data_IF_474614657369
#
_entry.id   IF_474614657369
#
_cell.length_a   1.000
_cell.length_b   1.000
_cell.length_c   1.000
_cell.angle_alpha   90.00
_cell.angle_beta   90.00
_cell.angle_gamma   90.00
#
_symmetry.space_group_name_H-M   'P 1'
#
loop_
_entity.id
_entity.type
_entity.pdbx_description
1 polymer ?
#
# COMPACT_ATOMS: atom_id res chain seq x y z
N UNK A 1 -10.91 6.51 -2.31
CA UNK A 1 -11.35 8.12 -3.37
C UNK A 1 -11.82 8.31 -4.17
N UNK A 2 -11.91 9.79 -4.45
CA UNK A 2 -12.28 10.24 -5.82
C UNK A 2 -11.81 9.53 -7.28
N UNK A 3 -12.60 8.26 -7.80
CA UNK A 3 -12.60 7.95 -9.23
C UNK A 3 -12.27 8.68 -10.27
N UNK A 4 -11.37 7.50 -11.39
CA UNK A 4 -10.97 8.26 -12.45
C UNK A 4 -9.68 9.01 -12.58
N UNK A 5 -9.70 9.90 -13.52
CA UNK A 5 -8.22 11.08 -13.76
C UNK A 5 -9.15 12.68 -14.35
N UNK A 6 -9.97 12.92 -13.62
CA UNK A 6 -10.20 13.78 -14.19
C UNK A 6 -9.58 15.01 -13.34
N UNK A 7 -9.75 16.03 -13.25
CA UNK A 7 -9.42 17.61 -12.44
C UNK A 7 -10.13 17.20 -11.11
N UNK A 8 -10.82 16.86 -10.65
CA UNK A 8 -11.01 16.80 -9.61
C UNK A 8 -11.23 14.82 -9.03
N UNK A 9 -10.09 14.25 -9.69
CA UNK A 9 -9.92 12.83 -9.23
C UNK A 9 -8.98 12.89 -7.96
N UNK A 10 -9.23 11.51 -7.35
CA UNK A 10 -8.14 12.04 -5.97
C UNK A 10 -6.52 11.67 -7.44
N UNK A 11 -6.57 10.99 -8.24
CA UNK A 11 -5.46 10.89 -8.84
C UNK A 11 -4.60 12.16 -9.25
N UNK A 12 -5.03 13.08 -9.43
CA UNK A 12 -4.46 14.74 -9.74
C UNK A 12 -4.71 15.33 -8.57
N UNK A 13 -5.78 15.39 -6.95
CA UNK A 13 -5.26 16.43 -5.81
C UNK A 13 -4.71 15.05 -4.75
N UNK A 14 -3.68 13.90 -4.83
CA UNK A 14 -3.01 13.88 -3.88
C UNK A 14 -1.17 14.67 -3.45
N UNK A 15 -1.43 15.38 -3.99
CA UNK A 15 0.07 15.92 -3.77
C UNK A 15 0.86 16.14 -2.34
N UNK A 16 -0.40 16.22 -1.47
CA UNK A 16 0.24 16.29 0.31
C UNK A 16 0.75 14.77 0.57
N UNK A 17 -0.59 13.78 -0.26
CA UNK A 17 0.15 12.37 0.58
C UNK A 17 1.28 12.14 -0.06
N UNK A 18 1.56 12.35 -1.39
CA UNK A 18 2.51 12.64 -1.95
C UNK A 18 3.92 12.82 -1.46
N UNK A 19 3.99 14.20 -0.40
CA UNK A 19 5.02 14.84 -0.66
C UNK A 19 5.01 13.86 1.24
N UNK A 20 4.31 13.10 1.44
CA UNK A 20 4.74 12.26 2.98
C UNK A 20 4.94 11.32 2.44
N UNK A 21 5.01 10.58 1.52
CA UNK A 21 5.45 9.93 1.12
C UNK A 21 6.98 9.48 0.51
N UNK A 22 7.01 11.52 0.13
CA UNK A 22 8.52 11.30 -0.71
C UNK A 22 9.50 11.67 0.75
N UNK A 23 9.36 12.35 2.01
CA UNK A 23 8.89 12.59 2.90
C UNK A 23 9.86 10.85 3.99
N UNK A 24 8.77 10.11 3.59
CA UNK A 24 9.11 8.75 4.58
C UNK A 24 10.12 7.76 3.88
N UNK A 25 10.87 8.35 2.60
CA UNK A 25 11.01 7.19 2.22
C UNK A 25 12.58 6.84 2.75
N UNK A 26 13.22 7.50 3.69
CA UNK A 26 14.87 7.39 4.54
C UNK A 26 14.30 6.68 5.34
N UNK A 27 13.04 7.01 6.16
CA UNK A 27 12.38 5.86 7.18
C UNK A 27 11.89 4.36 6.65
N UNK A 28 11.46 4.24 5.41
CA UNK A 28 11.38 2.98 4.64
C UNK A 28 12.84 2.03 4.19
N UNK A 29 13.35 2.97 4.26
CA UNK A 29 14.70 2.30 3.85
C UNK A 29 15.39 1.85 4.87
N UNK A 30 15.40 2.71 5.52
CA UNK A 30 16.21 2.11 7.00
C UNK A 30 15.72 0.94 7.78
N UNK A 31 14.18 0.91 7.41
CA UNK A 31 14.00 -0.42 7.78
C UNK A 31 14.18 -1.39 7.48
N UNK A 32 14.14 -1.13 5.78
CA UNK A 32 14.67 -2.43 5.10
C UNK A 32 16.04 -2.98 4.99
N UNK A 33 16.70 -2.14 5.41
CA UNK A 33 18.34 -2.28 5.14
C UNK A 33 18.67 -2.96 6.86
N UNK A 34 18.05 -2.17 7.52
CA UNK A 34 18.14 -2.36 8.99
C UNK A 34 17.74 -3.60 9.87
N UNK A 35 16.29 -3.69 8.97
CA UNK A 35 15.67 -4.67 9.73
C UNK A 35 14.78 -6.14 8.72
N UNK A 36 14.90 -5.89 7.86
CA UNK A 36 14.54 -7.06 6.71
C UNK A 36 15.55 -7.72 6.49
N UNK A 37 15.15 -9.31 7.63
CA UNK A 37 16.37 -10.26 7.38
C UNK A 37 15.15 -11.95 6.65
N UNK A 38 15.61 -11.85 5.27
CA UNK A 38 15.01 -12.57 4.39
C UNK A 38 16.00 -13.73 3.98
N UNK A 39 16.75 -13.61 4.41
CA UNK A 39 17.90 -15.03 3.90
C UNK A 39 17.57 -16.11 3.96
N UNK A 40 16.94 -16.83 5.07
CA UNK A 40 16.06 -17.92 5.21
C UNK A 40 15.12 -17.97 4.49
N UNK A 41 13.83 -16.83 4.04
CA UNK A 41 12.89 -17.18 3.77
C UNK A 41 13.21 -17.49 2.31
N UNK A 42 14.54 -16.90 1.55
CA UNK A 42 14.54 -17.23 0.05
C UNK A 42 14.85 -18.08 -1.03
N UNK A 43 15.21 -19.45 0.50
CA UNK A 43 15.91 -20.57 0.06
C UNK A 43 14.37 -21.08 -0.78
N UNK A 44 13.18 -21.22 -0.81
CA UNK A 44 12.08 -21.67 -0.92
C UNK A 44 11.57 -21.23 -2.26
N UNK A 45 11.43 -19.55 -2.18
CA UNK A 45 11.26 -19.08 -3.36
C UNK A 45 11.93 -18.11 -3.93
N UNK A 46 11.71 -17.40 -4.68
CA UNK A 46 12.95 -16.13 -5.30
C UNK A 46 11.56 -14.98 -5.55
N UNK A 47 10.42 -15.12 -5.30
CA UNK A 47 9.81 -14.46 -5.39
C UNK A 47 9.52 -13.31 -3.59
N UNK A 48 9.38 -11.68 -4.13
CA UNK A 48 9.44 -11.42 -2.46
C UNK A 48 7.96 -10.55 -3.10
N UNK A 49 7.27 -10.73 -1.52
CA UNK A 49 5.86 -10.75 -1.76
C UNK A 49 5.40 -9.03 -1.25
N UNK A 50 5.10 -8.14 -1.77
CA UNK A 50 4.96 -6.72 -1.10
C UNK A 50 3.80 -6.41 -0.98
N UNK A 51 2.76 -5.84 -0.57
CA UNK A 51 1.17 -5.12 0.09
C UNK A 51 1.40 -3.48 0.10
N UNK A 52 0.83 -2.87 -0.80
CA UNK A 52 0.35 -1.84 -0.19
C UNK A 52 -1.21 -1.96 0.48
N UNK A 53 -1.45 -1.61 1.34
CA UNK A 53 -2.72 -1.09 2.72
C UNK A 53 -3.18 -0.13 2.39
N UNK A 54 -4.41 0.69 1.16
CA UNK A 54 -5.06 1.55 0.79
C UNK A 54 -4.26 1.99 0.13
N UNK A 55 -4.36 1.39 -1.36
CA UNK A 55 -3.66 1.65 -2.31
C UNK A 55 -3.86 3.01 -3.17
N UNK A 56 -5.65 3.39 -3.07
CA UNK A 56 -6.03 4.40 -4.11
C UNK A 56 -6.11 3.79 -5.21
N UNK A 57 -6.27 4.94 -6.15
CA UNK A 57 -6.01 4.61 -7.56
C UNK A 57 -4.91 5.29 -8.37
N UNK A 58 -3.75 5.75 -7.69
CA UNK A 58 -2.22 5.83 -8.03
C UNK A 58 -2.38 7.48 -7.76
N UNK A 59 -1.57 8.40 -8.84
CA UNK A 59 0.05 7.59 -8.89
C UNK A 59 0.56 7.28 -7.17
N UNK A 60 0.56 7.82 -6.63
CA UNK A 60 1.34 7.82 -5.49
C UNK A 60 1.32 6.44 -4.66
N UNK A 61 1.13 5.55 -4.87
CA UNK A 61 1.18 3.74 -4.44
C UNK A 61 2.45 3.30 -5.35
N UNK A 62 2.30 3.91 -6.61
CA UNK A 62 3.13 3.07 -7.68
C UNK A 62 4.81 3.99 -7.08
N UNK A 63 4.85 5.27 -7.33
CA UNK A 63 6.10 5.81 -6.47
C UNK A 63 6.05 5.16 -4.98
N UNK A 64 5.34 5.19 -3.85
CA UNK A 64 5.81 3.97 -2.55
C UNK A 64 6.37 2.47 -3.14
N UNK A 65 5.76 1.94 -4.02
CA UNK A 65 6.40 0.05 -4.10
C UNK A 65 7.45 0.33 -4.69
N UNK A 66 7.63 1.34 -5.97
CA UNK A 66 8.82 1.21 -6.54
C UNK A 66 9.85 1.73 -5.70
N UNK A 67 10.40 2.24 -5.09
CA UNK A 67 10.89 2.50 -4.06
C UNK A 67 11.31 1.70 -3.02
N UNK A 68 10.32 0.78 -2.43
CA UNK A 68 10.23 -0.67 -1.39
C UNK A 68 11.25 -1.12 -2.83
N UNK A 69 10.66 -1.93 -3.53
CA UNK A 69 11.24 -2.64 -4.80
C UNK A 69 12.76 -2.44 -5.11
N UNK A 70 13.33 -1.17 -4.72
CA UNK A 70 14.37 -0.38 -5.25
C UNK A 70 15.52 -0.64 -3.89
N UNK A 71 14.57 -0.51 -3.12
CA UNK A 71 15.61 -0.73 -1.85
C UNK A 71 15.82 -2.04 -1.67
N UNK A 72 15.06 -2.91 -1.73
CA UNK A 72 14.87 -4.23 -1.44
C UNK A 72 15.99 -5.22 -2.94
N UNK A 73 15.92 -4.60 -3.63
CA UNK A 73 16.55 -4.93 -5.36
C UNK A 73 18.41 -4.42 -4.14
N UNK A 74 18.49 -3.31 -3.82
CA UNK A 74 20.05 -2.84 -2.95
C UNK A 74 20.16 -3.51 -2.06
N UNK A 75 19.55 -3.93 -1.26
CA UNK A 75 19.54 -4.98 -0.24
C UNK A 75 20.15 -6.14 -0.25
N UNK A 76 19.66 -7.01 -1.43
CA UNK A 76 19.49 -8.15 -1.96
C UNK A 76 20.21 -8.28 -3.23
N UNK A 77 21.25 -7.33 -3.84
CA UNK A 77 21.77 -7.16 -5.17
C UNK A 77 23.15 -8.98 -5.48
N UNK A 78 23.07 -9.32 -4.84
CA UNK A 78 23.58 -10.93 -4.73
C UNK A 78 22.27 -11.65 -5.44
N UNK A 79 21.35 -11.51 -5.02
CA UNK A 79 20.46 -12.57 -5.17
C UNK A 79 19.55 -12.05 -6.34
N UNK A 80 19.21 -12.40 -7.10
CA UNK A 80 17.77 -12.45 -8.18
C UNK A 80 16.71 -12.62 -7.91
N UNK A 81 15.88 -11.83 -7.12
CA UNK A 81 14.34 -11.62 -6.66
C UNK A 81 13.73 -11.28 -8.23
N UNK A 82 12.27 -12.10 -7.78
CA UNK A 82 10.80 -11.72 -8.43
C UNK A 82 10.17 -10.87 -7.55
N UNK A 83 9.34 -9.64 -8.15
CA UNK A 83 8.51 -9.13 -7.31
C UNK A 83 7.11 -9.29 -7.45
N UNK A 84 6.21 -9.22 -6.23
CA UNK A 84 5.12 -9.47 -6.40
C UNK A 84 4.38 -8.28 -5.67
N UNK A 85 3.66 -7.42 -6.47
CA UNK A 85 3.20 -6.25 -5.53
C UNK A 85 1.84 -6.43 -5.28
N UNK A 86 0.69 -6.17 -4.55
CA UNK A 86 0.06 -6.70 -4.11
C UNK A 86 -0.89 -5.15 -3.86
N UNK A 87 -1.57 -4.57 -4.06
CA UNK A 87 -2.70 -2.87 -4.35
C UNK A 87 -3.99 -3.46 -3.61
N UNK A 88 -3.85 -3.12 -2.45
CA UNK A 88 -5.36 -3.63 -1.53
C UNK A 88 -5.91 -2.18 -1.56
N UNK A 89 -7.60 -2.08 -1.51
CA UNK A 89 -8.05 -0.76 -1.13
C UNK A 89 -9.81 -1.94 -0.81
N UNK A 90 -10.40 -0.97 -0.61
CA UNK A 90 -12.21 -1.03 -0.23
C UNK A 90 -12.00 -1.78 -1.90
N UNK A 91 -13.66 -2.53 -1.90
CA UNK A 91 -13.59 -3.22 -3.10
C UNK A 91 -14.40 -1.89 -4.24
N UNK A 92 -14.99 -1.14 -3.72
CA UNK A 92 -15.52 0.01 -4.09
C UNK A 92 -14.83 0.89 -4.97
N UNK A 93 -13.26 0.85 -4.82
CA UNK A 93 -12.16 1.63 -5.22
C UNK A 93 -11.93 1.21 -6.76
N UNK A 94 -11.51 2.24 -7.79
CA UNK A 94 -11.38 2.28 -8.94
C UNK A 94 -9.92 1.87 -9.12
N UNK A 95 -10.47 -0.03 -9.35
CA UNK A 95 -9.39 -0.10 -9.68
C UNK A 95 -8.86 -0.41 -11.06
N UNK A 96 -9.71 0.04 -11.96
CA UNK A 96 -9.42 0.03 -13.26
C UNK A 96 -8.80 1.26 -13.42
N UNK A 97 -8.84 2.18 -12.92
CA UNK A 97 -8.29 3.82 -13.45
C UNK A 97 -6.65 2.82 -12.65
N UNK A 98 -6.52 2.51 -11.26
CA UNK A 98 -5.05 1.82 -10.77
C UNK A 98 -4.50 0.97 -11.60
N UNK A 99 -5.21 0.34 -12.80
CA UNK A 99 -4.68 -1.20 -13.64
C UNK A 99 -4.16 -0.06 -15.07
N UNK A 100 -5.03 0.78 -15.34
CA UNK A 100 -4.63 1.87 -16.61
C UNK A 100 -3.82 1.88 -16.16
N UNK A 101 -3.23 3.00 -15.31
CA UNK A 101 -1.96 3.89 -14.71
C UNK A 101 -0.58 3.38 -14.16
N UNK A 102 -0.88 1.64 -14.32
CA UNK A 102 0.07 0.82 -13.88
C UNK A 102 1.35 1.29 -14.50
N UNK A 103 2.84 1.73 -13.90
CA UNK A 103 3.84 1.97 -15.12
C UNK A 103 4.17 0.94 -16.07
N UNK A 104 4.85 1.01 -16.66
CA UNK A 104 5.07 0.31 -17.82
C UNK A 104 6.61 -0.07 -17.58
N UNK A 105 7.64 0.35 -17.26
CA UNK A 105 8.47 0.37 -16.66
C UNK A 105 9.04 -0.29 -14.79
N UNK A 106 8.11 -0.97 -14.63
CA UNK A 106 7.99 -1.28 -13.22
C UNK A 106 8.86 -2.46 -13.23
N UNK A 107 8.98 -2.61 -11.99
CA UNK A 107 10.06 -4.11 -12.32
C UNK A 107 9.58 -5.34 -11.12
N UNK A 108 8.15 -5.31 -11.24
CA UNK A 108 7.59 -6.46 -10.21
C UNK A 108 5.75 -6.18 -10.97
N UNK A 109 5.19 -7.54 -10.59
CA UNK A 109 3.91 -7.58 -10.81
C UNK A 109 3.69 -7.49 -10.13
N UNK A 110 2.03 -7.19 -11.01
CA UNK A 110 0.72 -6.33 -10.02
C UNK A 110 -0.17 -7.07 -9.85
N UNK A 111 -1.22 -7.20 -8.45
CA UNK A 111 -2.55 -7.27 -8.35
C UNK A 111 -3.02 -6.86 -7.58
N UNK A 112 -4.15 -6.73 -8.17
CA UNK A 112 -5.50 -6.15 -6.95
C UNK A 112 -6.03 -6.98 -6.01
N UNK A 113 -6.19 -6.42 -4.70
CA UNK A 113 -6.80 -6.97 -3.45
C UNK A 113 -8.01 -6.35 -2.92
N UNK A 114 -9.27 -6.39 -3.50
CA UNK A 114 -10.42 -5.68 -2.96
C UNK A 114 -10.43 -6.27 -1.83
N UNK A 115 -11.03 -5.78 -0.40
CA UNK A 115 -11.50 -5.91 0.53
C UNK A 115 -10.73 -5.12 2.05
N UNK A 116 -11.61 -4.83 2.90
CA UNK A 116 -11.06 -4.02 4.38
C UNK A 116 -9.72 -4.15 4.54
N UNK A 117 -8.91 -4.08 4.67
CA UNK A 117 -7.58 -4.20 6.00
C UNK A 117 -8.01 -4.48 7.16
N UNK A 118 -8.90 -4.52 7.74
CA UNK A 118 -9.43 -4.41 8.93
C UNK A 118 -9.98 -6.06 9.01
N UNK A 119 -9.99 -6.77 8.04
CA UNK A 119 -9.66 -8.21 7.79
C UNK A 119 -9.30 -8.97 7.27
N UNK A 120 -9.04 -10.05 7.09
CA UNK A 120 -7.88 -11.05 6.71
C UNK A 120 -8.29 -11.04 4.64
N UNK A 121 -7.26 -10.66 4.23
CA UNK A 121 -6.86 -10.65 2.83
C UNK A 121 -5.94 -11.22 2.46
N UNK A 122 -5.34 -12.45 3.36
CA UNK A 122 -4.30 -13.16 2.42
C UNK A 122 -4.01 -14.07 3.59
N UNK A 123 -3.68 -15.46 2.82
CA UNK A 123 -3.26 -16.27 4.04
C UNK A 123 -2.03 -16.73 4.91
N UNK A 124 -1.75 -16.77 5.63
CA UNK A 124 -0.19 -16.58 6.92
C UNK A 124 0.58 -17.17 5.97
N UNK A 125 1.73 -16.54 6.33
CA UNK A 125 2.84 -16.54 6.35
C UNK A 125 2.70 -15.74 4.74
N UNK A 126 1.95 -15.46 3.85
CA UNK A 126 2.07 -15.06 2.20
C UNK A 126 3.15 -13.72 1.93
N UNK A 127 2.78 -12.92 3.06
CA UNK A 127 3.88 -11.24 2.63
C UNK A 127 4.98 -10.85 3.57
N UNK A 128 5.83 -9.98 3.05
CA UNK A 128 6.88 -10.42 3.28
C UNK A 128 7.56 -9.27 4.18
N UNK A 129 6.88 -8.04 2.94
CA UNK A 129 6.45 -6.41 3.21
C UNK A 129 5.31 -6.09 3.28
N UNK A 130 5.12 -5.40 4.20
CA UNK A 130 3.66 -5.01 3.93
C UNK A 130 3.57 -2.87 4.45
N UNK A 131 3.04 -2.41 3.36
CA UNK A 131 3.40 -1.06 3.63
C UNK A 131 1.56 -0.06 3.79
N UNK A 132 1.26 1.24 4.28
CA UNK A 132 0.43 1.51 4.14
C UNK A 132 0.99 3.08 4.81
N UNK A 133 0.28 3.90 3.62
CA UNK A 133 0.33 5.50 3.61
C UNK A 133 -1.23 5.93 3.72
N UNK A 134 -1.30 7.21 4.89
CA UNK A 134 -2.50 7.96 4.86
C UNK A 134 -3.21 6.82 4.52
N UNK A 135 -3.82 5.79 5.41
CA UNK A 135 -5.01 4.53 4.83
C UNK A 135 -5.72 4.67 6.71
N UNK A 136 -4.31 4.14 7.59
CA UNK A 136 -4.18 3.71 8.90
C UNK A 136 -5.70 4.49 9.74
N UNK A 137 -5.53 5.88 9.42
CA UNK A 137 -6.45 6.56 9.95
C UNK A 137 -7.93 6.49 9.90
N UNK A 138 -8.40 5.70 8.45
CA UNK A 138 -9.77 5.58 8.65
C UNK A 138 -10.62 4.30 9.37
N UNK A 139 -11.07 4.80 10.30
CA UNK A 139 -11.70 3.71 10.80
C UNK A 139 -13.09 2.74 10.43
N UNK A 140 -12.94 1.70 10.56
CA UNK A 140 -13.61 0.58 10.26
C UNK A 140 -15.25 1.78 10.11
N UNK A 141 -15.44 1.95 10.88
CA UNK A 141 -17.01 2.82 11.54
C UNK A 141 -17.41 3.83 12.36
N UNK A 142 -18.12 4.89 12.49
CA UNK A 142 -17.76 5.80 13.44
C UNK A 142 -18.84 5.13 14.98
N UNK A 143 -17.73 5.32 15.81
CA UNK A 143 -17.90 4.64 17.60
C UNK A 143 -19.77 5.50 18.00
N UNK A 144 -19.65 3.88 18.35
CA UNK A 144 -21.73 4.40 18.27
C UNK A 144 -21.93 5.37 19.28
N UNK A 145 -21.26 5.51 20.28
CA UNK A 145 -21.42 6.93 21.35
C UNK A 145 -21.48 8.14 20.50
N UNK A 146 -20.97 8.50 19.38
CA UNK A 146 -21.15 9.69 19.00
C UNK A 146 -22.48 9.67 18.04
N UNK A 147 -23.10 8.73 17.93
CA UNK A 147 -24.54 8.64 17.19
C UNK A 147 -25.67 8.75 18.05
N UNK A 148 -25.21 8.53 19.60
CA UNK A 148 -26.10 8.10 20.46
C UNK A 148 -26.89 9.38 21.20
N UNK A 149 -27.87 10.03 20.89
CA UNK A 149 -28.06 11.48 21.71
C UNK A 149 -28.03 11.46 23.59
N UNK A 150 -28.02 10.35 24.00
CA UNK A 150 -28.22 10.26 24.93
C UNK A 150 -26.87 9.76 25.86
N UNK A 151 -25.75 9.44 25.05
CA UNK A 151 -24.61 9.08 24.84
C UNK A 151 -24.07 10.67 25.69
N UNK A 152 -22.71 10.68 26.51
CA UNK A 152 -22.22 12.02 27.06
C UNK A 152 -21.09 12.27 25.87
N UNK A 153 -21.32 11.74 25.13
CA UNK A 153 -20.22 11.59 24.04
C UNK A 153 -20.83 12.38 22.45
N UNK A 154 -22.33 12.13 22.70
CA UNK A 154 -22.64 12.95 21.23
C UNK A 154 -21.99 13.68 20.64
N UNK A 155 -21.74 13.21 19.22
CA UNK A 155 -21.36 14.64 18.33
C UNK A 155 -22.75 15.00 17.66
N UNK A 156 -23.26 16.51 18.30
CA UNK A 156 -24.03 16.88 17.73
C UNK A 156 -24.39 17.55 16.27
#
# INVERSE_FOLDING_TARGET
>A
MNDGNSAYSYYNNSQRQKELIDASKDMVRDAIIGKLDVEVMLFSSHTFRIIELGCSIGPNTFHAMQHVVDVVKEKYHNIILEFQVFFSDHVENDFNTLFQSLPIDRSYYASGVPGSFHGRLFPSRSIHFAHSSCAIHWLSKIPKELLDEKSPTWNK
#
